data_IF_670163628271
#
_entry.id   IF_670163628271
#
_cell.length_a   1.000
_cell.length_b   1.000
_cell.length_c   1.000
_cell.angle_alpha   90.00
_cell.angle_beta   90.00
_cell.angle_gamma   90.00
#
_symmetry.space_group_name_H-M   'P 1'
#
loop_
_entity.id
_entity.type
_entity.pdbx_description
1 polymer ?
#
# COMPACT_ATOMS: atom_id res chain seq x y z
N UNK A 1 40.93 63.97 -53.92
CA UNK A 1 39.71 64.48 -53.07
C UNK A 1 39.08 63.05 -52.72
N UNK A 2 38.98 62.65 -51.97
CA UNK A 2 38.05 62.72 -50.93
C UNK A 2 38.01 61.80 -49.56
N UNK A 3 37.46 62.77 -48.72
CA UNK A 3 37.69 63.03 -46.88
C UNK A 3 37.40 61.40 -46.51
N UNK A 4 38.67 61.58 -45.65
CA UNK A 4 38.10 61.08 -44.62
C UNK A 4 36.97 61.54 -43.04
N UNK A 5 36.62 60.41 -42.37
CA UNK A 5 35.85 60.27 -41.24
C UNK A 5 35.91 59.09 -40.60
N UNK A 6 36.68 59.71 -39.22
CA UNK A 6 36.71 58.50 -38.28
C UNK A 6 35.55 58.19 -37.47
N UNK A 7 35.52 56.94 -37.20
CA UNK A 7 34.77 56.67 -36.13
C UNK A 7 35.61 56.43 -34.44
N UNK A 8 34.93 56.63 -33.57
CA UNK A 8 35.51 56.33 -32.50
C UNK A 8 34.91 55.28 -31.80
N UNK A 9 36.33 55.39 -30.89
CA UNK A 9 36.22 54.00 -30.08
C UNK A 9 35.29 54.12 -28.87
N UNK A 10 34.99 52.51 -28.45
CA UNK A 10 34.71 52.38 -26.84
C UNK A 10 33.43 53.06 -25.78
N UNK A 11 32.52 52.24 -25.50
CA UNK A 11 32.34 52.42 -24.05
C UNK A 11 31.68 50.93 -24.36
N UNK A 12 32.64 50.25 -23.07
CA UNK A 12 31.89 48.85 -22.70
C UNK A 12 30.72 48.79 -21.61
N UNK A 13 29.67 48.34 -22.30
CA UNK A 13 29.14 48.14 -21.44
C UNK A 13 29.09 46.38 -20.39
N UNK A 14 29.72 46.98 -19.43
CA UNK A 14 29.58 46.15 -17.71
C UNK A 14 28.64 45.45 -17.53
N UNK A 15 28.18 44.68 -18.05
CA UNK A 15 26.77 43.97 -17.51
C UNK A 15 27.22 42.94 -16.20
N UNK A 16 26.94 43.18 -14.80
CA UNK A 16 26.95 42.76 -13.64
C UNK A 16 26.29 41.60 -13.75
N UNK A 17 26.04 40.73 -14.10
CA UNK A 17 25.20 39.07 -13.85
C UNK A 17 25.56 39.15 -12.37
N UNK A 18 24.59 39.34 -11.61
CA UNK A 18 24.46 38.67 -9.95
C UNK A 18 24.10 37.31 -10.66
N UNK A 19 25.26 36.20 -10.32
CA UNK A 19 25.15 34.79 -9.97
C UNK A 19 24.42 34.60 -8.61
N UNK A 20 23.06 34.91 -8.40
CA UNK A 20 22.16 34.56 -7.22
C UNK A 20 22.70 32.91 -6.83
N UNK A 21 23.45 32.56 -5.91
CA UNK A 21 24.10 31.72 -4.99
C UNK A 21 22.83 31.23 -4.56
N UNK A 22 22.18 30.49 -5.05
CA UNK A 22 21.29 29.60 -4.29
C UNK A 22 21.78 28.69 -3.91
N UNK A 23 22.05 28.61 -2.21
CA UNK A 23 22.38 27.98 -1.06
C UNK A 23 21.16 27.54 -0.80
N UNK A 24 21.08 25.93 -0.94
CA UNK A 24 20.12 24.80 -0.89
C UNK A 24 20.39 24.84 0.80
N UNK A 25 19.59 25.47 1.76
CA UNK A 25 19.86 25.09 3.15
C UNK A 25 19.26 23.90 3.36
N UNK A 26 20.17 23.19 3.11
CA UNK A 26 20.00 21.31 4.02
C UNK A 26 19.48 21.48 5.59
N UNK A 27 17.64 22.08 5.44
CA UNK A 27 17.20 21.85 6.80
C UNK A 27 17.41 20.22 6.77
N UNK A 28 17.60 19.67 7.84
CA UNK A 28 18.02 18.32 8.54
C UNK A 28 16.46 18.24 8.17
N UNK A 29 16.31 16.81 7.31
CA UNK A 29 14.88 16.04 7.21
C UNK A 29 13.75 15.96 8.22
N UNK A 30 14.26 16.01 9.16
CA UNK A 30 14.07 15.71 11.06
C UNK A 30 13.49 17.20 11.86
N UNK A 31 13.62 18.43 10.76
CA UNK A 31 12.88 19.35 11.14
C UNK A 31 11.52 20.07 10.35
N UNK A 32 10.39 20.12 10.96
CA UNK A 32 8.93 20.53 9.92
C UNK A 32 9.71 21.92 9.73
N UNK A 33 9.20 22.30 8.11
CA UNK A 33 9.25 23.56 8.03
C UNK A 33 9.23 24.31 8.93
N UNK A 34 9.68 25.54 8.90
CA UNK A 34 8.93 26.95 9.96
C UNK A 34 7.75 27.33 9.69
N UNK A 35 7.51 26.92 7.79
CA UNK A 35 6.53 27.51 7.44
C UNK A 35 5.50 26.41 6.70
N UNK A 36 4.42 26.57 7.05
CA UNK A 36 3.35 25.60 6.01
C UNK A 36 3.68 25.58 4.81
N UNK A 37 3.68 24.58 4.13
CA UNK A 37 3.87 24.58 2.53
C UNK A 37 2.39 24.85 1.89
N UNK A 38 2.88 25.67 0.69
CA UNK A 38 2.19 26.45 -0.21
C UNK A 38 2.21 25.30 -0.90
N UNK A 39 0.79 24.83 -0.93
CA UNK A 39 0.44 23.72 -1.71
C UNK A 39 -0.75 24.53 -2.56
N UNK A 40 -0.55 24.47 -3.89
CA UNK A 40 -1.46 24.56 -5.12
C UNK A 40 -2.64 23.44 -5.53
N UNK A 41 -3.66 24.32 -6.20
CA UNK A 41 -4.73 22.93 -6.36
C UNK A 41 -3.84 22.35 -8.13
N UNK A 42 -3.05 22.93 -8.91
CA UNK A 42 -2.20 22.16 -9.57
C UNK A 42 -1.45 21.40 -9.11
N UNK A 43 -0.46 21.30 -8.27
CA UNK A 43 -0.20 20.48 -7.33
C UNK A 43 -0.82 19.12 -6.97
N UNK A 44 -1.71 19.48 -6.18
CA UNK A 44 -3.07 18.19 -5.95
C UNK A 44 -3.51 17.48 -7.17
N UNK A 45 -3.65 18.30 -8.44
CA UNK A 45 -3.99 17.87 -9.61
C UNK A 45 -2.65 17.04 -9.80
N UNK A 46 -1.77 17.40 -10.01
CA UNK A 46 -0.01 16.32 -10.90
C UNK A 46 -0.79 15.14 -9.57
N UNK A 47 -0.38 15.50 -8.16
CA UNK A 47 -0.63 14.28 -6.98
C UNK A 47 -1.19 13.09 -7.51
N UNK A 48 -2.69 13.73 -7.38
CA UNK A 48 -3.81 12.88 -7.96
C UNK A 48 -3.05 11.90 -9.36
N UNK A 49 -2.94 12.70 -10.06
CA UNK A 49 -2.42 11.74 -11.53
C UNK A 49 -0.89 10.82 -10.75
N UNK A 50 -0.34 11.22 -10.49
CA UNK A 50 0.83 10.22 -10.20
C UNK A 50 0.17 9.05 -9.17
N UNK A 51 -0.74 8.99 -7.86
CA UNK A 51 -0.64 7.72 -7.66
C UNK A 51 -1.65 6.86 -8.13
N UNK A 52 -2.39 7.98 -9.11
CA UNK A 52 -3.85 7.26 -10.39
C UNK A 52 -3.24 6.20 -10.75
N UNK A 53 -1.65 6.65 -11.61
CA UNK A 53 -1.10 6.63 -12.51
C UNK A 53 -0.32 4.88 -11.83
N UNK A 54 -0.02 5.51 -10.65
CA UNK A 54 1.01 4.01 -9.55
C UNK A 54 0.11 2.96 -9.37
N UNK A 55 -1.39 3.11 -9.15
CA UNK A 55 -2.55 1.83 -8.98
C UNK A 55 -2.41 1.04 -10.28
N UNK A 56 -3.30 1.94 -11.31
CA UNK A 56 -2.63 1.60 -12.90
C UNK A 56 -1.56 0.22 -12.91
N UNK A 57 -0.56 0.67 -12.64
CA UNK A 57 0.80 0.15 -12.88
C UNK A 57 0.96 -1.45 -11.99
N UNK A 58 0.86 -0.95 -10.78
CA UNK A 58 1.13 -1.82 -9.78
C UNK A 58 0.31 -2.36 -9.16
N UNK A 59 -1.11 -1.63 -9.51
CA UNK A 59 -2.02 -1.96 -8.59
C UNK A 59 -3.35 -2.07 -9.17
N UNK A 60 -3.58 -3.04 -10.43
CA UNK A 60 -4.59 -2.55 -11.54
C UNK A 60 -6.27 -3.40 -10.65
N UNK A 61 -6.21 -3.97 -10.04
CA UNK A 61 -7.17 -4.57 -8.91
C UNK A 61 -8.07 -3.37 -8.27
N UNK A 62 -7.00 -2.12 -7.41
CA UNK A 62 -7.12 -1.14 -6.46
C UNK A 62 -7.37 -0.14 -7.63
N UNK A 63 -7.37 -0.01 -8.33
CA UNK A 63 -6.79 0.91 -9.80
C UNK A 63 -8.84 0.94 -10.16
N UNK A 64 -9.39 -0.59 -10.55
CA UNK A 64 -10.37 -0.44 -11.05
C UNK A 64 -11.28 -0.60 -9.60
N UNK A 65 -11.74 -0.93 -8.91
CA UNK A 65 -12.23 -0.71 -7.46
C UNK A 65 -11.80 0.58 -6.95
N UNK A 66 -11.43 1.25 -7.06
CA UNK A 66 -11.27 2.96 -6.85
C UNK A 66 -13.09 3.55 -7.34
N UNK A 67 -13.69 2.95 -8.18
CA UNK A 67 -14.79 3.94 -8.59
C UNK A 67 -16.08 3.62 -7.52
N UNK A 68 -15.39 2.44 -6.66
CA UNK A 68 -17.00 2.51 -5.80
C UNK A 68 -16.66 3.44 -4.76
N UNK A 69 -15.62 4.00 -4.40
CA UNK A 69 -15.23 4.72 -3.22
C UNK A 69 -15.85 6.05 -3.56
N UNK A 70 -16.64 6.64 -2.47
CA UNK A 70 -17.30 7.54 -2.42
C UNK A 70 -16.00 8.76 -3.07
N UNK A 71 -16.35 10.34 -3.82
CA UNK A 71 -15.89 10.96 -4.65
C UNK A 71 -15.13 11.74 -3.07
N UNK A 72 -15.70 12.07 -2.33
CA UNK A 72 -15.08 12.73 -0.77
C UNK A 72 -13.47 12.08 -0.51
N UNK A 73 -13.43 10.68 -0.78
CA UNK A 73 -12.66 9.52 0.38
C UNK A 73 -11.60 9.48 -0.71
N UNK A 74 -11.87 9.80 -2.27
CA UNK A 74 -11.05 8.88 -3.29
C UNK A 74 -9.37 9.37 -3.49
N UNK A 75 -9.22 10.83 -2.96
CA UNK A 75 -8.04 11.16 -2.84
C UNK A 75 -7.20 10.40 -1.46
N UNK A 76 -7.75 10.40 -0.62
CA UNK A 76 -7.52 9.45 0.55
C UNK A 76 -7.47 8.13 0.09
N UNK A 77 -7.77 7.54 -0.23
CA UNK A 77 -7.99 6.22 -1.48
C UNK A 77 -6.92 6.09 -1.67
N UNK A 78 -6.68 6.84 -2.62
CA UNK A 78 -5.51 6.94 -3.69
C UNK A 78 -4.16 7.16 -3.20
N UNK A 79 -4.07 7.83 -2.52
CA UNK A 79 -2.40 8.60 -1.39
C UNK A 79 -2.22 7.27 -1.09
N UNK A 80 -3.37 6.29 0.03
CA UNK A 80 -3.30 5.87 0.86
C UNK A 80 -3.06 4.42 0.20
N UNK A 81 -3.29 4.12 -1.23
CA UNK A 81 -2.79 2.70 -1.99
C UNK A 81 -1.66 3.04 -2.53
N UNK A 82 -1.05 3.92 -3.32
CA UNK A 82 -0.48 4.62 -3.54
C UNK A 82 1.08 4.56 -2.69
N UNK A 83 0.87 5.50 -1.20
CA UNK A 83 1.66 4.67 -0.24
C UNK A 83 1.99 3.37 -0.24
N UNK A 84 1.09 2.45 -0.02
CA UNK A 84 1.36 1.14 0.14
C UNK A 84 2.13 0.64 -0.94
N UNK A 85 2.08 0.96 -2.72
CA UNK A 85 2.99 0.65 -3.12
C UNK A 85 4.57 1.20 -3.15
N UNK A 86 4.79 2.46 -2.89
CA UNK A 86 5.95 3.00 -2.43
C UNK A 86 6.74 1.99 -1.61
N UNK A 87 5.97 1.54 -0.15
CA UNK A 87 6.73 0.96 0.69
C UNK A 87 6.75 -0.82 0.26
N UNK A 88 5.95 -1.06 -0.54
CA UNK A 88 5.94 -2.16 -0.84
C UNK A 88 7.31 -3.02 -2.28
N UNK A 89 7.64 -1.86 -2.89
CA UNK A 89 8.75 -1.67 -4.02
C UNK A 89 9.77 -1.25 -3.31
N UNK A 90 9.97 -0.88 -2.29
CA UNK A 90 11.50 -0.14 -1.52
C UNK A 90 12.49 -1.83 -1.80
N UNK A 91 12.02 -3.17 -1.16
CA UNK A 91 13.13 -4.23 -1.52
C UNK A 91 13.26 -4.44 -2.87
N UNK A 92 12.66 -4.20 -3.89
CA UNK A 92 13.09 -4.30 -5.29
C UNK A 92 13.48 -2.85 -5.89
N UNK A 93 13.70 -2.17 -5.09
CA UNK A 93 14.69 -0.62 -5.60
C UNK A 93 15.47 -0.68 -4.62
N UNK A 94 16.18 -1.21 -3.59
CA UNK A 94 17.15 -1.07 -3.12
C UNK A 94 18.22 -2.22 -3.50
N UNK A 95 19.89 -1.79 -2.79
CA UNK A 95 20.48 -2.63 -3.21
C UNK A 95 21.08 -3.23 -1.76
N UNK A 96 20.87 -2.39 -0.58
CA UNK A 96 21.39 -3.06 0.65
C UNK A 96 19.98 -2.81 1.19
N UNK A 97 20.19 -3.29 2.62
CA UNK A 97 19.37 -3.30 3.67
C UNK A 97 19.05 -1.40 4.45
N UNK A 98 20.39 -1.91 4.45
CA UNK A 98 20.41 -0.10 5.08
C UNK A 98 19.96 0.87 4.34
N UNK A 99 19.89 1.25 2.80
CA UNK A 99 19.43 1.93 1.84
C UNK A 99 17.81 1.91 1.87
N UNK A 100 17.48 0.30 2.19
CA UNK A 100 15.97 -0.04 1.97
C UNK A 100 15.14 0.97 3.48
N UNK A 101 16.32 0.24 5.07
CA UNK A 101 16.03 1.50 6.28
C UNK A 101 15.81 3.02 5.65
N UNK A 102 16.86 3.43 5.15
CA UNK A 102 16.58 4.95 4.98
C UNK A 102 15.69 5.37 4.02
N UNK A 103 15.04 5.00 2.93
CA UNK A 103 13.67 4.76 2.98
C UNK A 103 12.49 4.72 3.95
N UNK A 104 12.78 3.63 4.75
CA UNK A 104 11.45 3.19 5.14
C UNK A 104 11.71 4.70 6.52
N UNK A 105 12.55 4.83 6.62
CA UNK A 105 12.53 6.36 7.13
C UNK A 105 12.45 7.50 7.06
N UNK A 106 12.59 8.18 5.60
CA UNK A 106 12.08 8.98 4.51
C UNK A 106 10.75 8.94 4.68
N UNK A 107 9.75 7.86 4.66
CA UNK A 107 8.38 7.62 4.52
C UNK A 107 7.80 8.60 6.31
N UNK A 108 8.55 7.45 6.95
CA UNK A 108 7.82 7.88 8.27
C UNK A 108 8.16 9.46 8.66
N UNK A 109 9.21 10.14 8.15
CA UNK A 109 9.34 11.62 8.31
C UNK A 109 8.33 12.59 7.14
N UNK A 110 8.06 11.81 6.35
CA UNK A 110 7.03 12.41 5.58
C UNK A 110 5.63 12.77 5.92
N UNK A 111 5.37 11.27 6.55
CA UNK A 111 4.14 11.35 7.55
C UNK A 111 4.06 12.43 8.50
N UNK A 112 4.91 11.98 9.25
CA UNK A 112 5.33 12.99 10.67
C UNK A 112 4.82 14.58 9.95
N UNK A 113 5.35 15.18 9.31
CA UNK A 113 5.59 16.68 8.31
C UNK A 113 4.18 16.94 8.17
N UNK A 114 3.27 15.76 7.10
CA UNK A 114 1.99 15.38 6.57
C UNK A 114 1.39 16.33 7.51
N UNK A 115 1.05 15.32 9.16
CA UNK A 115 0.17 15.52 9.81
C UNK A 115 0.89 16.84 10.72
N UNK A 116 2.06 17.37 10.94
CA UNK A 116 2.15 18.78 11.23
C UNK A 116 2.19 19.75 9.90
N UNK A 117 1.38 19.67 9.09
CA UNK A 117 0.87 20.86 8.41
C UNK A 117 2.30 21.11 7.67
N UNK A 118 3.24 20.70 7.33
CA UNK A 118 4.29 20.91 6.45
C UNK A 118 4.62 19.86 5.70
N UNK A 119 3.62 19.33 4.91
CA UNK A 119 3.73 18.12 3.93
C UNK A 119 4.99 18.57 2.94
N UNK A 120 5.65 17.75 2.76
CA UNK A 120 6.57 17.28 1.51
C UNK A 120 6.43 17.78 0.26
N UNK A 121 7.14 17.83 -0.45
CA UNK A 121 6.58 17.92 -2.01
C UNK A 121 7.05 16.37 -2.75
N UNK A 122 6.44 15.58 -2.09
CA UNK A 122 6.20 14.11 -2.61
C UNK A 122 4.76 14.45 -2.95
N UNK A 123 3.98 13.83 -3.98
CA UNK A 123 3.00 13.40 -4.36
C UNK A 123 1.93 13.04 -3.47
N UNK A 124 2.71 11.52 -3.05
CA UNK A 124 1.81 10.87 -2.18
C UNK A 124 1.90 11.43 -0.81
N UNK A 125 2.81 12.69 -0.16
CA UNK A 125 2.44 13.37 0.65
C UNK A 125 1.36 14.21 0.80
N UNK A 126 1.36 15.08 -0.53
CA UNK A 126 0.66 15.77 -0.50
C UNK A 126 -1.20 15.65 -1.04
N UNK A 127 -1.25 14.52 -1.57
CA UNK A 127 -2.33 14.25 -1.63
C UNK A 127 -3.11 13.47 -0.75
N UNK A 128 -2.06 13.26 0.40
CA UNK A 128 -2.52 13.11 1.64
C UNK A 128 -3.19 14.00 2.76
N UNK A 129 -2.29 15.10 2.28
CA UNK A 129 -2.69 16.30 3.50
C UNK A 129 -3.87 16.74 2.99
N UNK A 130 -4.30 17.05 1.46
CA UNK A 130 -4.97 17.42 0.23
C UNK A 130 -6.65 16.72 1.25
N UNK A 131 -6.44 15.50 0.98
CA UNK A 131 -7.70 14.56 1.88
C UNK A 131 -8.00 14.72 3.25
N UNK A 132 -7.05 14.77 4.11
CA UNK A 132 -6.66 14.72 5.48
C UNK A 132 -7.46 16.72 5.87
N UNK A 133 -6.92 18.01 4.84
CA UNK A 133 -7.76 18.70 4.97
C UNK A 133 -9.15 18.74 4.98
N UNK A 134 -9.48 18.42 3.78
CA UNK A 134 -10.91 17.83 3.17
C UNK A 134 -12.11 17.63 4.07
N UNK A 135 -11.12 16.23 4.33
CA UNK A 135 -11.59 15.76 5.77
C UNK A 135 -12.39 16.57 7.21
N UNK A 136 -11.26 16.91 7.59
CA UNK A 136 -11.33 18.35 8.69
C UNK A 136 -12.27 19.34 8.28
N UNK A 137 -11.89 19.97 7.35
CA UNK A 137 -13.04 20.86 7.04
C UNK A 137 -14.71 20.21 6.98
N UNK A 138 -14.90 19.07 6.56
CA UNK A 138 -16.53 18.82 6.57
C UNK A 138 -16.78 18.00 7.77
N UNK A 139 -15.64 17.81 8.34
CA UNK A 139 -16.06 16.90 9.56
C UNK A 139 -15.24 17.71 11.06
N UNK A 140 -15.84 18.66 11.77
CA UNK A 140 -15.08 19.57 12.69
C UNK A 140 -15.27 18.63 14.51
N UNK A 141 -13.89 18.67 14.31
CA UNK A 141 -13.85 17.54 15.68
C UNK A 141 -12.80 16.17 15.56
N UNK A 142 -12.87 15.43 14.66
CA UNK A 142 -12.22 14.42 13.52
C UNK A 142 -11.17 14.49 13.85
N UNK A 143 -10.21 13.52 15.07
CA UNK A 143 -9.25 13.03 15.01
C UNK A 143 -8.03 12.38 14.08
N UNK A 144 -7.56 13.12 13.50
CA UNK A 144 -6.54 12.45 12.63
C UNK A 144 -5.16 11.41 13.11
N UNK A 145 -5.52 11.51 14.48
CA UNK A 145 -4.25 10.70 15.48
C UNK A 145 -4.11 9.08 14.83
N UNK A 146 -5.14 8.62 15.21
CA UNK A 146 -5.28 7.12 14.75
C UNK A 146 -4.98 6.98 13.25
N UNK A 147 -5.40 7.75 12.21
CA UNK A 147 -4.87 7.56 10.89
C UNK A 147 -3.48 7.63 10.55
N UNK A 148 -2.49 8.54 11.74
CA UNK A 148 -0.95 8.79 11.93
C UNK A 148 -0.99 6.90 12.52
N UNK A 149 -1.32 6.94 13.08
CA UNK A 149 -0.58 5.89 14.12
C UNK A 149 -0.86 4.51 13.04
N UNK A 150 -1.23 4.16 12.24
CA UNK A 150 -1.75 3.59 11.58
C UNK A 150 -0.90 3.46 9.95
N UNK A 151 -1.00 4.60 9.57
CA UNK A 151 0.15 4.49 8.47
C UNK A 151 1.86 4.71 9.02
N UNK A 152 1.89 4.92 9.87
CA UNK A 152 3.18 4.29 10.73
C UNK A 152 3.41 2.85 11.37
N UNK A 153 2.04 2.14 11.84
CA UNK A 153 2.00 1.06 11.63
C UNK A 153 2.47 0.43 10.19
N UNK A 154 1.80 0.49 9.34
CA UNK A 154 1.97 -0.04 7.77
C UNK A 154 3.80 -0.18 7.47
N UNK A 155 4.36 1.18 7.94
CA UNK A 155 5.91 1.30 7.64
C UNK A 155 6.36 0.19 8.43
N UNK A 156 6.25 0.28 9.65
CA UNK A 156 7.29 -0.49 10.29
C UNK A 156 6.34 -2.00 10.22
N UNK A 157 4.97 -2.45 9.23
CA UNK A 157 5.27 -3.81 9.27
C UNK A 157 6.05 -4.42 7.87
N UNK A 158 6.43 -3.25 7.44
CA UNK A 158 7.11 -3.57 5.56
C UNK A 158 8.74 -3.54 6.28
N UNK A 159 9.04 -2.54 7.13
CA UNK A 159 10.17 -2.65 7.57
C UNK A 159 10.80 -4.33 8.24
N UNK A 160 10.02 -4.69 9.09
CA UNK A 160 10.32 -6.07 9.79
C UNK A 160 10.31 -6.93 8.23
N UNK A 161 9.64 -7.02 7.57
CA UNK A 161 9.67 -8.08 6.59
C UNK A 161 10.49 -7.68 5.31
N UNK A 162 11.24 -6.39 5.35
CA UNK A 162 12.11 -5.83 3.90
C UNK A 162 13.05 -6.81 3.63
N UNK A 163 13.65 -8.14 4.62
CA UNK A 163 14.65 -8.92 4.32
C UNK A 163 13.82 -10.40 3.77
N UNK A 164 12.87 -10.33 3.26
CA UNK A 164 12.25 -11.33 3.00
C UNK A 164 12.38 -12.46 4.08
N UNK A 165 12.10 -12.57 5.17
CA UNK A 165 12.39 -13.49 6.18
C UNK A 165 10.60 -14.33 6.30
N UNK A 166 11.21 -15.52 6.37
CA UNK A 166 9.92 -16.35 6.20
C UNK A 166 8.72 -15.93 7.53
N UNK A 167 7.58 -16.41 7.29
CA UNK A 167 6.53 -16.38 8.68
C UNK A 167 6.92 -17.53 9.31
N UNK A 168 6.74 -17.48 11.19
CA UNK A 168 6.91 -17.86 11.69
C UNK A 168 5.83 -19.03 11.76
N UNK A 169 4.43 -18.95 11.63
CA UNK A 169 3.09 -19.53 11.74
C UNK A 169 1.79 -19.06 10.66
N UNK A 170 1.04 -19.39 10.30
CA UNK A 170 0.14 -19.14 10.21
C UNK A 170 -0.34 -17.83 10.42
N UNK A 171 -0.51 -17.58 12.00
CA UNK A 171 -0.92 -16.49 13.03
C UNK A 171 0.27 -15.30 12.72
N UNK A 172 1.66 -15.78 12.50
CA UNK A 172 2.22 -14.11 12.14
C UNK A 172 1.80 -14.02 10.87
N UNK A 173 1.52 -14.39 9.70
CA UNK A 173 1.41 -14.29 7.96
C UNK A 173 0.04 -13.31 8.36
N UNK A 174 -1.22 -13.51 9.50
CA UNK A 174 -1.98 -13.06 9.64
C UNK A 174 -2.34 -11.79 10.15
N UNK A 175 -1.10 -12.00 11.30
CA UNK A 175 -0.89 -10.58 11.66
C UNK A 175 -0.12 -9.64 11.16
N UNK A 176 0.36 -9.92 10.14
CA UNK A 176 1.25 -9.21 9.13
C UNK A 176 0.18 -8.81 8.25
N UNK A 177 -0.72 -9.17 7.84
CA UNK A 177 -1.74 -8.97 6.85
C UNK A 177 -2.51 -7.97 7.32
N UNK A 178 -2.98 -8.17 8.96
CA UNK A 178 -3.80 -7.70 9.81
C UNK A 178 -3.29 -5.81 9.65
N UNK A 179 -1.78 -5.72 9.81
CA UNK A 179 -1.14 -4.90 10.01
C UNK A 179 -0.30 -4.00 8.69
N UNK A 180 -0.97 -5.02 7.58
CA UNK A 180 -0.70 -4.24 6.14
C UNK A 180 -2.17 -3.74 5.42
N UNK A 181 -2.43 -4.52 4.94
CA UNK A 181 -3.64 -4.97 4.08
C UNK A 181 -5.04 -4.46 5.13
N UNK A 182 -5.71 -5.05 5.84
CA UNK A 182 -6.33 -4.40 6.90
C UNK A 182 -6.44 -3.18 7.28
N UNK A 183 -5.15 -2.84 7.69
CA UNK A 183 -5.05 -1.01 7.86
C UNK A 183 -5.73 -0.19 6.76
N UNK A 184 -4.91 -0.78 5.70
CA UNK A 184 -5.22 0.17 3.95
C UNK A 184 -6.61 0.28 4.07
N UNK A 185 -7.62 -0.62 4.93
CA UNK A 185 -9.02 -0.73 4.66
C UNK A 185 -9.56 -0.05 5.73
N UNK A 186 -9.22 -0.08 7.27
CA UNK A 186 -9.14 1.12 8.37
C UNK A 186 -9.12 2.06 7.69
N UNK A 187 -7.71 2.82 7.38
CA UNK A 187 -7.45 3.87 6.93
C UNK A 187 -8.36 4.51 5.92
N UNK A 188 -9.16 3.77 4.55
CA UNK A 188 -9.93 4.37 4.24
C UNK A 188 -11.58 4.42 4.53
N UNK A 189 -11.76 3.47 5.72
CA UNK A 189 -13.03 4.09 5.99
C UNK A 189 -12.78 4.64 7.30
N UNK A 190 -11.81 5.35 8.19
CA UNK A 190 -11.67 6.42 8.43
C UNK A 190 -12.17 7.40 7.77
N UNK A 191 -11.55 7.66 6.78
CA UNK A 191 -11.72 8.29 5.45
C UNK A 191 -12.88 8.75 5.24
N UNK A 192 -14.19 7.65 5.21
CA UNK A 192 -15.43 8.25 5.24
C UNK A 192 -16.75 8.64 6.30
N UNK A 193 -15.95 9.19 7.18
CA UNK A 193 -15.82 9.55 8.65
C UNK A 193 -17.14 8.69 9.54
N UNK A 194 -17.06 6.40 8.99
CA UNK A 194 -17.45 5.87 9.37
C UNK A 194 -17.02 5.37 10.53
N UNK A 195 -17.64 5.46 11.85
CA UNK A 195 -16.87 5.00 12.97
C UNK A 195 -17.57 3.76 13.22
N UNK A 196 -17.34 2.56 12.51
CA UNK A 196 -18.09 1.27 12.99
C UNK A 196 -17.16 0.29 13.10
N UNK A 197 -17.29 -0.36 14.40
CA UNK A 197 -16.36 -1.56 15.01
C UNK A 197 -17.06 -2.58 14.22
N UNK A 198 -17.95 -2.56 13.71
CA UNK A 198 -18.50 -3.72 13.02
C UNK A 198 -17.94 -3.79 11.73
N UNK A 199 -18.17 -2.38 11.00
CA UNK A 199 -17.55 -2.73 9.59
C UNK A 199 -16.20 -2.68 9.27
N UNK A 200 -14.98 -2.46 10.87
CA UNK A 200 -13.69 -2.87 10.89
C UNK A 200 -13.56 -3.94 11.03
N UNK A 201 -14.15 -5.09 12.32
CA UNK A 201 -14.32 -6.53 11.81
C UNK A 201 -14.29 -7.01 10.38
N UNK A 202 -15.69 -6.81 9.77
CA UNK A 202 -15.70 -7.56 7.94
C UNK A 202 -14.01 -6.95 7.64
N UNK A 203 -14.07 -5.64 7.46
CA UNK A 203 -12.75 -5.20 6.48
C UNK A 203 -11.49 -5.58 7.68
N UNK A 204 -11.04 -6.30 8.73
CA UNK A 204 -10.03 -6.87 9.52
C UNK A 204 -10.11 -8.23 8.49
N UNK A 205 -11.03 -9.21 8.57
CA UNK A 205 -10.76 -10.36 7.56
C UNK A 205 -10.68 -10.16 6.15
N UNK A 206 -11.36 -9.43 5.37
CA UNK A 206 -10.92 -8.83 4.11
C UNK A 206 -9.94 -8.51 4.04
N UNK A 207 -9.10 -7.65 4.47
CA UNK A 207 -7.50 -7.23 4.64
C UNK A 207 -6.52 -8.13 5.05
N UNK A 208 -6.69 -9.19 5.70
CA UNK A 208 -6.79 -10.23 6.00
C UNK A 208 -6.15 -11.56 5.17
N UNK A 209 -7.35 -11.59 4.27
CA UNK A 209 -7.67 -12.52 3.07
C UNK A 209 -6.83 -12.18 1.39
N UNK A 210 -6.73 -10.77 1.85
CA UNK A 210 -6.08 -9.63 0.55
C UNK A 210 -4.84 -9.89 0.93
N UNK A 211 -4.18 -9.89 2.44
CA UNK A 211 -2.76 -9.74 2.61
C UNK A 211 -1.82 -11.26 2.36
N UNK A 212 -2.90 -12.44 2.81
CA UNK A 212 -2.02 -13.90 2.43
C UNK A 212 -2.25 -13.84 0.95
N UNK A 213 -2.94 -13.61 0.46
CA UNK A 213 -3.65 -13.96 -1.18
C UNK A 213 -2.20 -12.97 -2.01
N UNK A 214 -1.30 -11.81 -1.10
CA UNK A 214 -0.95 -10.32 -1.93
C UNK A 214 0.35 -11.55 -1.38
N UNK A 215 0.65 -12.00 -0.63
CA UNK A 215 1.82 -12.81 0.06
C UNK A 215 2.07 -13.83 -1.11
N UNK A 216 1.52 -14.90 -1.20
CA UNK A 216 1.08 -15.76 -2.14
C UNK A 216 1.43 -15.78 -3.83
N UNK A 217 0.43 -14.83 -3.98
CA UNK A 217 0.95 -13.87 -5.42
C UNK A 217 2.19 -13.00 -5.71
N UNK A 218 3.22 -12.56 -4.29
CA UNK A 218 4.70 -12.50 -4.67
C UNK A 218 5.18 -13.03 -4.80
N UNK A 219 5.16 -14.61 -4.29
CA UNK A 219 5.86 -15.83 -3.82
C UNK A 219 6.99 -16.18 -4.81
N UNK A 220 5.92 -16.39 -6.14
CA UNK A 220 6.90 -16.60 -7.69
C UNK A 220 8.63 -15.25 -7.77
N UNK A 221 7.58 -14.15 -7.35
CA UNK A 221 9.11 -13.12 -8.15
C UNK A 221 10.07 -12.73 -6.77
N UNK A 222 9.76 -13.25 -5.37
CA UNK A 222 10.50 -13.11 -4.31
C UNK A 222 11.80 -14.73 -4.54
N UNK A 223 11.02 -15.97 -4.73
CA UNK A 223 11.61 -17.12 -4.88
C UNK A 223 12.57 -16.90 -5.95
N UNK A 224 12.29 -16.27 -7.20
CA UNK A 224 12.94 -15.96 -8.22
C UNK A 224 13.29 -14.58 -9.18
N UNK A 225 14.04 -13.55 -7.79
CA UNK A 225 14.28 -12.22 -8.48
C UNK A 225 14.79 -11.87 -10.08
N UNK A 226 14.24 -10.77 -10.65
CA UNK A 226 14.99 -11.04 -12.02
C UNK A 226 16.65 -10.26 -11.72
N UNK A 227 16.91 -10.41 -12.60
CA UNK A 227 18.46 -10.19 -12.90
C UNK A 227 18.89 -8.21 -12.25
N UNK A 228 19.69 -8.24 -11.31
CA UNK A 228 19.69 -6.40 -11.01
C UNK A 228 19.90 -5.72 -12.51
N UNK A 229 19.11 -4.75 -11.96
CA UNK A 229 19.15 -3.63 -13.10
C UNK A 229 20.62 -2.97 -13.41
N UNK A 230 21.33 -2.86 -15.07
CA UNK A 230 22.47 -2.69 -14.98
C UNK A 230 22.86 -0.76 -15.29
N UNK A 231 21.51 -0.18 -15.36
CA UNK A 231 21.52 1.43 -14.71
C UNK A 231 21.72 2.04 -13.63
N UNK A 232 22.29 1.34 -12.72
CA UNK A 232 22.74 1.91 -11.52
C UNK A 232 24.10 2.54 -11.17
N UNK A 233 24.41 3.98 -11.72
CA UNK A 233 25.49 4.98 -11.49
C UNK A 233 26.67 4.90 -10.38
N UNK A 234 26.46 3.93 -9.14
CA UNK A 234 26.98 3.40 -8.50
C UNK A 234 28.67 2.33 -8.43
N UNK A 235 28.48 2.26 -9.71
CA UNK A 235 29.89 1.86 -10.25
C UNK A 235 31.02 3.12 -10.03
N UNK A 236 30.80 4.06 -10.00
CA UNK A 236 31.95 5.36 -10.16
C UNK A 236 33.16 5.25 -8.43
N UNK A 237 31.85 4.64 -7.18
CA UNK A 237 33.04 4.77 -6.29
C UNK A 237 33.36 3.65 -5.66
N UNK A 238 34.06 2.37 -6.56
CA UNK A 238 34.44 1.12 -5.89
C UNK A 238 34.06 0.34 -4.87
N UNK A 239 32.91 0.47 -4.41
CA UNK A 239 32.26 -0.39 -3.07
C UNK A 239 31.44 -1.10 -3.96
N UNK A 240 31.81 -2.40 -4.32
CA UNK A 240 31.14 -3.50 -5.10
C UNK A 240 29.89 -3.90 -3.23
N UNK A 241 28.94 -3.70 -3.03
CA UNK A 241 27.73 -4.07 -2.50
C UNK A 241 26.64 -4.64 -2.78
N UNK A 242 27.14 -5.19 -4.39
CA UNK A 242 26.13 -6.00 -4.87
C UNK A 242 25.91 -7.01 -4.81
N UNK A 243 25.34 -7.19 -3.14
CA UNK A 243 24.36 -8.82 -3.01
C UNK A 243 23.78 -9.01 -4.23
N UNK A 244 24.12 -10.02 -4.94
CA UNK A 244 23.07 -11.20 -5.30
C UNK A 244 21.73 -11.04 -4.71
N UNK A 245 20.67 -10.99 -4.93
CA UNK A 245 19.38 -10.98 -4.32
C UNK A 245 19.02 -12.74 -4.66
N UNK A 246 19.42 -12.97 -3.33
CA UNK A 246 19.10 -14.56 -3.09
C UNK A 246 17.51 -14.46 -2.93
N UNK A 247 16.79 -15.60 -3.92
CA UNK A 247 15.53 -16.02 -3.58
C UNK A 247 15.37 -16.21 -2.23
N UNK A 248 14.05 -16.46 -1.70
CA UNK A 248 13.51 -16.21 -0.36
C UNK A 248 11.81 -17.11 -0.63
N UNK A 249 11.64 -17.78 0.19
CA UNK A 249 10.02 -18.74 0.43
C UNK A 249 9.83 -18.49 1.48
N UNK A 250 8.58 -17.49 1.21
CA UNK A 250 7.48 -16.15 2.24
C UNK A 250 6.41 -17.23 2.54
N UNK A 251 6.91 -18.21 2.49
CA UNK A 251 5.19 -19.38 3.46
C UNK A 251 5.65 -19.69 5.07
N UNK A 252 4.57 -19.25 5.75
CA UNK A 252 4.70 -19.87 7.10
C UNK A 252 5.39 -21.14 7.32
N UNK A 253 6.25 -21.36 8.20
CA UNK A 253 7.26 -22.23 8.46
C UNK A 253 6.87 -23.34 9.05
N UNK A 254 5.46 -23.46 9.69
CA UNK A 254 4.63 -24.79 10.23
C UNK A 254 4.11 -25.35 9.19
N UNK A 255 3.49 -24.33 8.36
CA UNK A 255 2.60 -24.82 7.25
C UNK A 255 3.55 -25.55 5.96
N UNK A 256 4.27 -25.26 5.85
CA UNK A 256 6.15 -25.69 5.22
C UNK A 256 5.84 -27.00 5.59
N UNK A 257 6.78 -27.44 7.11
CA UNK A 257 7.11 -28.35 7.63
C UNK A 257 6.03 -29.46 7.81
N UNK A 258 4.56 -28.97 7.94
CA UNK A 258 3.47 -30.20 7.59
C UNK A 258 3.10 -30.59 6.33
N UNK A 259 3.24 -29.93 5.58
CA UNK A 259 3.43 -30.69 4.10
C UNK A 259 4.65 -31.12 3.52
N UNK A 260 5.54 -31.15 4.50
CA UNK A 260 6.89 -31.77 3.83
C UNK A 260 8.30 -30.68 2.86
N UNK A 261 7.46 -29.14 2.78
CA UNK A 261 8.35 -28.58 1.81
C UNK A 261 9.60 -27.96 2.13
N UNK A 262 10.80 -27.99 1.69
CA UNK A 262 12.02 -27.48 2.06
C UNK A 262 12.73 -26.31 1.01
N UNK A 263 13.14 -25.55 1.78
CA UNK A 263 13.30 -24.19 0.84
C UNK A 263 13.39 -24.56 -0.02
N UNK A 264 14.56 -25.27 -0.26
CA UNK A 264 15.45 -25.47 -1.15
C UNK A 264 14.99 -26.30 -2.30
N UNK A 265 14.37 -27.38 -2.50
CA UNK A 265 13.43 -27.73 -3.43
C UNK A 265 12.72 -26.84 -4.14
N UNK A 266 11.89 -25.62 -3.15
CA UNK A 266 11.36 -24.47 -4.04
C UNK A 266 12.30 -23.79 -4.81
N UNK A 267 13.48 -23.71 -4.31
CA UNK A 267 14.24 -22.44 -5.16
C UNK A 267 15.06 -23.35 -6.48
N UNK A 268 15.35 -24.27 -6.52
CA UNK A 268 15.74 -25.55 -7.51
C UNK A 268 14.45 -25.90 -8.49
N UNK A 269 13.54 -26.29 -8.58
CA UNK A 269 12.40 -27.23 -8.78
C UNK A 269 11.16 -25.80 -9.02
N UNK A 270 10.69 -25.34 -8.41
CA UNK A 270 10.34 -24.05 -8.55
C UNK A 270 8.70 -24.79 -7.77
N UNK A 271 7.91 -24.31 -9.16
CA UNK A 271 6.81 -25.90 -8.89
C UNK A 271 6.23 -26.99 -8.67
N UNK A 272 7.61 -27.78 -9.17
CA UNK A 272 7.74 -29.24 -9.06
C UNK A 272 8.41 -29.79 -7.90
N UNK A 273 8.40 -28.56 -7.17
CA UNK A 273 8.85 -28.97 -5.61
C UNK A 273 7.85 -29.70 -4.70
N UNK A 274 8.32 -30.52 -4.21
CA UNK A 274 7.43 -31.40 -3.30
C UNK A 274 6.94 -30.86 -2.52
N UNK A 275 5.76 -31.19 -1.83
CA UNK A 275 4.67 -30.53 -0.80
C UNK A 275 4.33 -29.21 -0.95
N UNK A 276 4.78 -28.52 -2.19
CA UNK A 276 4.51 -26.89 -2.62
C UNK A 276 3.25 -26.83 -2.74
N UNK A 277 2.57 -27.24 -3.04
CA UNK A 277 0.92 -27.26 -4.05
C UNK A 277 0.09 -27.26 -2.37
N UNK A 278 0.39 -27.83 -1.68
CA UNK A 278 -0.01 -28.72 -0.29
C UNK A 278 -0.04 -27.67 0.69
N UNK A 279 1.05 -26.78 0.80
CA UNK A 279 1.53 -25.89 1.95
C UNK A 279 1.06 -24.59 1.02
N UNK A 280 0.79 -24.47 -0.18
CA UNK A 280 -0.32 -23.13 -1.22
C UNK A 280 -1.49 -23.17 -0.44
N UNK A 281 -1.89 -24.88 -1.04
CA UNK A 281 -3.37 -24.91 -0.31
C UNK A 281 -3.70 -24.37 0.68
N UNK A 282 -2.98 -24.89 1.79
CA UNK A 282 -2.96 -24.82 3.10
C UNK A 282 -3.50 -23.43 3.81
N UNK A 283 -2.43 -22.47 3.04
CA UNK A 283 -1.99 -20.93 3.04
C UNK A 283 -3.70 -20.32 2.01
N UNK A 284 -4.14 -20.78 1.29
CA UNK A 284 -4.67 -20.20 0.27
C UNK A 284 -6.36 -20.25 0.91
N UNK A 285 -6.48 -21.53 1.59
CA UNK A 285 -7.67 -21.87 2.24
C UNK A 285 -7.78 -21.15 3.86
N UNK A 286 -6.75 -20.41 4.15
CA UNK A 286 -6.46 -19.92 5.17
C UNK A 286 -7.11 -18.17 4.77
N UNK A 287 -6.86 -17.74 3.72
CA UNK A 287 -7.25 -16.82 3.16
C UNK A 287 -8.97 -17.00 2.76
N UNK A 288 -9.36 -17.89 2.25
CA UNK A 288 -10.34 -18.40 1.76
C UNK A 288 -11.18 -18.23 3.45
N UNK A 289 -11.11 -18.87 3.93
CA UNK A 289 -11.78 -19.12 5.52
C UNK A 289 -12.29 -17.45 6.31
N UNK A 290 -11.30 -16.31 5.77
CA UNK A 290 -11.31 -15.06 6.40
C UNK A 290 -12.54 -14.85 5.39
N UNK A 291 -12.63 -14.99 4.27
CA UNK A 291 -13.51 -14.74 2.82
C UNK A 291 -14.94 -14.70 3.37
N UNK A 292 -15.52 -16.25 3.98
CA UNK A 292 -15.97 -17.15 4.43
C UNK A 292 -16.97 -16.10 5.50
N UNK A 293 -15.85 -16.26 6.44
CA UNK A 293 -16.45 -15.20 8.02
C UNK A 293 -16.58 -13.69 7.72
N UNK A 294 -16.11 -13.29 6.40
CA UNK A 294 -16.23 -11.73 6.15
C UNK A 294 -17.92 -11.79 5.71
N UNK A 295 -18.20 -12.48 4.75
CA UNK A 295 -19.53 -12.66 4.23
C UNK A 295 -20.69 -13.20 5.02
N UNK A 296 -20.21 -14.28 6.02
CA UNK A 296 -21.09 -14.42 7.24
C UNK A 296 -21.41 -12.84 7.90
N UNK A 297 -20.53 -12.26 8.26
CA UNK A 297 -20.46 -11.24 9.64
C UNK A 297 -21.26 -9.91 8.24
N UNK A 298 -21.21 -9.78 7.01
CA UNK A 298 -21.47 -8.95 6.46
C UNK A 298 -23.10 -8.95 6.24
N UNK A 299 -23.68 -10.60 6.12
CA UNK A 299 -25.17 -11.12 5.97
C UNK A 299 -25.49 -11.00 7.34
N UNK A 300 -25.32 -11.21 8.37
CA UNK A 300 -25.98 -10.80 9.35
C UNK A 300 -25.84 -9.44 10.14
N UNK A 301 -24.70 -8.86 9.53
CA UNK A 301 -25.09 -6.91 9.42
C UNK A 301 -26.39 -6.42 8.91
N UNK A 302 -26.08 -6.96 7.79
CA UNK A 302 -27.44 -6.59 6.85
C UNK A 302 -29.14 -7.23 7.27
N UNK A 303 -29.13 -8.35 8.24
CA UNK A 303 -30.46 -8.52 8.54
C UNK A 303 -30.46 -7.77 9.93
N UNK A 304 -29.59 -7.03 10.51
CA UNK A 304 -29.25 -6.01 11.87
C UNK A 304 -29.48 -7.22 13.41
N UNK A 305 -28.59 -8.30 12.68
CA UNK A 305 -27.97 -9.07 13.89
C UNK A 305 -26.62 -8.52 14.51
N UNK A 306 -26.23 -8.90 15.63
CA UNK A 306 -24.70 -8.49 16.08
C UNK A 306 -24.12 -9.31 14.68
N UNK A 307 -22.54 -9.34 14.83
CA UNK A 307 -21.63 -9.70 13.15
C UNK A 307 -21.00 -11.19 14.00
N UNK A 308 -22.11 -11.44 15.22
CA UNK A 308 -21.86 -13.04 15.47
C UNK A 308 -20.29 -12.96 15.89
N UNK A 309 -20.27 -13.44 17.36
CA UNK A 309 -18.85 -13.24 18.38
C UNK A 309 -18.27 -14.75 18.51
N UNK A 310 -16.72 -15.02 17.52
CA UNK A 310 -15.99 -16.01 18.24
C UNK A 310 -15.15 -15.30 18.50
N UNK A 311 -14.40 -14.51 19.43
CA UNK A 311 -13.52 -13.77 19.75
C UNK A 311 -12.09 -13.64 18.95
N UNK A 312 -11.34 -13.22 18.71
CA UNK A 312 -9.93 -12.87 18.09
C UNK A 312 -9.39 -11.65 18.03
N UNK A 313 -9.69 -10.33 18.38
CA UNK A 313 -9.31 -9.27 18.50
C UNK A 313 -9.63 -8.38 20.28
N UNK A 314 -9.59 -9.43 21.32
CA UNK A 314 -9.12 -8.44 22.73
C UNK A 314 -8.19 -7.81 22.53
N UNK A 315 -7.64 -6.84 22.13
CA UNK A 315 -6.49 -5.98 22.57
C UNK A 315 -5.79 -5.11 21.22
N UNK A 316 -6.72 -5.27 20.24
CA UNK A 316 -6.17 -4.19 19.47
C UNK A 316 -6.62 -2.77 19.69
N UNK A 317 -5.13 -1.97 19.88
CA UNK A 317 -4.97 -0.54 20.27
C UNK A 317 -5.41 0.11 18.91
N UNK A 318 -6.35 1.20 18.94
CA UNK A 318 -6.94 1.94 17.95
C UNK A 318 -8.56 1.70 17.62
N UNK A 319 -9.18 0.80 18.45
CA UNK A 319 -10.82 0.65 17.88
C UNK A 319 -11.78 1.10 18.91
N UNK A 320 -11.41 1.79 19.60
CA UNK A 320 -12.34 2.28 20.49
C UNK A 320 -13.16 3.18 19.50
N UNK A 321 -14.33 3.43 19.38
CA UNK A 321 -15.44 3.99 18.85
C UNK A 321 -16.32 4.53 20.04
N UNK A 322 -16.68 5.55 20.14
CA UNK A 322 -17.84 6.29 20.86
C UNK A 322 -19.08 5.34 19.79
N UNK A 323 -20.15 4.53 20.87
CA UNK A 323 -21.49 4.33 20.27
C UNK A 323 -21.83 4.93 19.19
N UNK A 324 -22.63 4.30 18.21
CA UNK A 324 -23.18 4.98 17.26
C UNK A 324 -24.52 5.48 17.69
N UNK A 325 -24.27 6.42 16.76
CA UNK A 325 -26.16 7.39 16.76
C UNK A 325 -26.74 6.68 14.97
N UNK A 326 -26.25 6.29 14.51
CA UNK A 326 -26.82 5.12 13.28
C UNK A 326 -26.83 3.89 13.12
N UNK A 327 -27.61 3.42 12.43
CA UNK A 327 -27.48 2.25 12.57
C UNK A 327 -26.61 1.39 11.90
N UNK A 328 -25.71 0.71 12.25
CA UNK A 328 -25.04 -0.41 11.87
C UNK A 328 -24.99 -0.72 10.58
N UNK A 329 -26.07 -1.19 9.58
CA UNK A 329 -26.58 -1.26 8.66
C UNK A 329 -26.31 0.05 7.64
N UNK A 330 -27.01 1.20 8.04
CA UNK A 330 -26.21 2.24 6.72
C UNK A 330 -24.71 2.94 7.17
N UNK A 331 -24.17 2.14 8.00
CA UNK A 331 -22.78 2.62 8.15
C UNK A 331 -22.25 1.70 7.17
N UNK A 332 -22.51 0.33 7.10
CA UNK A 332 -21.99 -0.50 6.25
C UNK A 332 -22.20 -0.18 5.17
N UNK A 333 -23.12 0.74 4.33
CA UNK A 333 -23.83 0.92 3.05
C UNK A 333 -22.51 1.98 2.85
N UNK A 334 -23.14 3.07 3.39
CA UNK A 334 -21.59 3.92 3.30
C UNK A 334 -20.32 3.47 2.70
N UNK A 335 -19.63 2.82 3.77
CA UNK A 335 -18.40 2.08 3.16
C UNK A 335 -18.34 1.19 2.79
N UNK A 336 -19.45 0.44 1.84
CA UNK A 336 -19.29 -0.64 1.19
C UNK A 336 -18.33 -0.88 -0.13
N UNK A 337 -18.26 -0.03 -0.43
CA UNK A 337 -17.01 0.14 -1.37
C UNK A 337 -15.54 0.13 -1.21
N UNK A 338 -15.10 -0.09 0.06
CA UNK A 338 -13.62 -0.44 1.08
C UNK A 338 -14.09 -2.13 1.28
N UNK A 339 -15.51 -2.49 1.24
CA UNK A 339 -15.24 -4.02 1.20
C UNK A 339 -14.76 -4.55 -0.13
N UNK A 340 -14.89 -4.20 -1.26
CA UNK A 340 -14.80 -4.69 -2.27
C UNK A 340 -13.67 -5.38 -3.12
N UNK A 341 -12.55 -5.35 -2.45
CA UNK A 341 -10.89 -6.03 -2.24
C UNK A 341 -11.58 -7.68 -2.22
N UNK A 342 -12.53 -7.54 -1.46
CA UNK A 342 -12.91 -9.24 -1.04
C UNK A 342 -13.06 -10.00 -2.37
N UNK A 343 -13.89 -9.40 -3.48
CA UNK A 343 -14.28 -9.58 -5.04
C UNK A 343 -13.04 -10.10 -5.79
N UNK A 344 -11.67 -9.27 -5.66
CA UNK A 344 -10.48 -9.39 -6.37
C UNK A 344 -9.77 -10.36 -5.69
N UNK A 345 -9.73 -10.40 -4.54
CA UNK A 345 -8.95 -11.50 -3.86
C UNK A 345 -9.84 -13.20 -3.86
N UNK A 346 -11.50 -13.14 -3.80
CA UNK A 346 -12.20 -14.33 -4.04
C UNK A 346 -11.80 -14.59 -5.71
N UNK A 347 -11.52 -14.05 -6.76
CA UNK A 347 -11.52 -14.27 -7.90
C UNK A 347 -9.95 -14.80 -8.45
N UNK A 348 -8.86 -14.03 -7.62
CA UNK A 348 -7.67 -14.73 -7.71
C UNK A 348 -7.28 -15.93 -7.04
N UNK A 349 -8.07 -16.48 -5.95
CA UNK A 349 -8.01 -17.29 -5.31
C UNK A 349 -8.92 -18.52 -6.16
N UNK A 350 -9.86 -18.29 -6.53
CA UNK A 350 -10.50 -19.42 -7.14
C UNK A 350 -9.59 -19.70 -8.66
N UNK A 351 -8.98 -18.60 -9.12
CA UNK A 351 -8.19 -19.19 -10.37
C UNK A 351 -6.99 -19.52 -10.27
N UNK A 352 -6.18 -19.74 -8.46
CA UNK A 352 -5.33 -20.43 -8.08
C UNK A 352 -5.61 -21.86 -7.63
N UNK A 353 -6.65 -22.17 -7.67
CA UNK A 353 -7.99 -23.41 -7.03
C UNK A 353 -7.71 -24.01 -8.67
N UNK A 354 -8.46 -23.41 -9.37
CA UNK A 354 -8.70 -24.13 -11.47
C UNK A 354 -6.42 -24.22 -11.69
N UNK A 355 -6.27 -23.79 -11.51
CA UNK A 355 -3.86 -24.19 -11.28
C UNK A 355 -3.39 -25.56 -10.45
N UNK A 356 -4.32 -26.14 -9.51
CA UNK A 356 -3.91 -26.73 -9.06
C UNK A 356 -3.16 -26.08 -7.87
N UNK A 357 -3.67 -25.10 -6.82
CA UNK A 357 -2.71 -24.21 -6.05
C UNK A 357 -1.16 -23.79 -7.00
N UNK A 358 -0.93 -24.37 -8.18
CA UNK A 358 0.37 -23.96 -8.89
C UNK A 358 0.78 -22.26 -8.69
N UNK A 359 1.16 -21.83 -7.99
CA UNK A 359 1.79 -20.29 -8.09
C UNK A 359 2.58 -19.75 -8.82
N UNK A 360 3.29 -20.81 -9.90
CA UNK A 360 4.13 -20.33 -10.64
C UNK A 360 3.31 -19.75 -12.45
N UNK A 361 1.97 -20.35 -12.08
CA UNK A 361 1.82 -20.17 -13.14
C UNK A 361 1.48 -18.78 -14.04
N UNK A 362 1.89 -18.11 -15.16
CA UNK A 362 1.73 -16.98 -15.64
C UNK A 362 0.22 -16.17 -15.70
N UNK A 363 -0.47 -17.25 -15.95
CA UNK A 363 -1.67 -16.47 -16.29
C UNK A 363 -2.10 -15.74 -14.79
N UNK A 364 -2.28 -16.17 -13.78
CA UNK A 364 -1.92 -15.93 -12.18
C UNK A 364 -1.45 -14.11 -12.16
N UNK A 365 -1.02 -13.55 -13.11
CA UNK A 365 -0.09 -12.69 -12.89
C UNK A 365 -0.66 -11.43 -13.76
N UNK A 366 -1.69 -12.23 -14.85
CA UNK A 366 -2.50 -11.22 -15.61
C UNK A 366 -3.65 -10.81 -15.45
N UNK A 367 -4.00 -9.49 -15.84
CA UNK A 367 -4.91 -8.73 -15.40
C UNK A 367 -6.81 -9.69 -15.90
N UNK A 368 -7.70 -9.62 -14.06
CA UNK A 368 -8.50 -10.26 -13.96
C UNK A 368 -9.68 -9.35 -14.73
N UNK A 369 -10.13 -9.85 -16.05
CA UNK A 369 -10.63 -9.33 -16.67
C UNK A 369 -12.34 -9.09 -16.61
N UNK A 370 -12.95 -9.99 -15.49
CA UNK A 370 -14.31 -10.28 -14.84
C UNK A 370 -13.98 -9.53 -13.97
N UNK A 371 -13.35 -8.84 -13.41
CA UNK A 371 -13.51 -7.97 -11.72
C UNK A 371 -14.33 -6.77 -12.16
N UNK A 372 -14.35 -6.26 -13.54
CA UNK A 372 -15.12 -4.86 -13.61
C UNK A 372 -16.59 -4.85 -13.11
N UNK A 373 -16.60 -6.19 -14.02
CA UNK A 373 -18.18 -6.64 -13.87
C UNK A 373 -18.27 -7.26 -12.59
N UNK A 374 -17.98 -8.35 -12.47
CA UNK A 374 -18.30 -8.79 -11.07
C UNK A 374 -18.43 -8.03 -9.59
N UNK A 375 -17.58 -6.85 -9.64
CA UNK A 375 -17.20 -6.09 -8.84
C UNK A 375 -18.57 -4.69 -8.57
N UNK A 376 -19.27 -4.11 -10.01
CA UNK A 376 -20.31 -3.78 -10.56
C UNK A 376 -21.85 -4.21 -9.91
N UNK A 377 -21.38 -5.91 -9.75
CA UNK A 377 -22.95 -6.15 -9.30
C UNK A 377 -22.66 -6.50 -7.65
N UNK A 378 -21.82 -7.09 -7.39
CA UNK A 378 -21.22 -7.11 -6.09
C UNK A 378 -21.61 -5.82 -5.43
N UNK A 379 -21.39 -4.59 -5.75
CA UNK A 379 -22.02 -3.67 -5.03
C UNK A 379 -23.08 -3.22 -5.29
N UNK A 380 -23.78 -3.37 -6.59
CA UNK A 380 -24.71 -2.97 -6.68
C UNK A 380 -26.10 -3.71 -6.20
N UNK A 381 -25.57 -5.59 -6.00
CA UNK A 381 -26.62 -6.40 -4.79
C UNK A 381 -25.59 -6.27 -3.13
N UNK A 382 -24.83 -5.58 -3.02
CA UNK A 382 -24.38 -5.52 -1.54
C UNK A 382 -24.10 -6.74 -1.39
N UNK A 383 -23.02 -7.92 -2.22
CA UNK A 383 -22.49 -8.99 -1.78
C UNK A 383 -21.15 -9.01 -2.12
N UNK A 384 -20.17 -9.78 -1.75
CA UNK A 384 -18.84 -9.72 -1.65
C UNK A 384 -18.52 -11.24 -1.90
#
# INVERSE_FOLDING_TARGET
>A
MYSIRMLPRSSLYNSSQRIARCGYATTPYSQPAPYPSNITEADVGAARSYCSSLLQKFDSPSYTLQTFIPHSARDAYLSIRALNIELARIPDLVSSPTVGSLRMQFWRDNINRTFADTPPQEPVAILLYHALNSLRSQNPGISAAVVKGWLLKIINARETYMDNRPYTSMEALETYSENTYSTLMYLTLANLPLHSMSADHVASHIGKATGIAAVLRGLPLIAFPPPPNHHSNTATYGVNTGGTRQGAVVLPLDTMAEAGVKQEDVLRYGAEATGLKDAIFAVATRANDHLITAREMLKNLQQGKEAGHVFEHEGEEGHQYAEPKTSTAAEIERGFGVLMPAVSTQLWLERLERHDFDVFRPELRAREWKLPWKAYWGYSRRSI
#
